data_IF_674700003302
#
_entry.id   IF_674700003302
#
_cell.length_a   1.000
_cell.length_b   1.000
_cell.length_c   1.000
_cell.angle_alpha   90.00
_cell.angle_beta   90.00
_cell.angle_gamma   90.00
#
_symmetry.space_group_name_H-M   'P 1'
#
loop_
_entity.id
_entity.type
_entity.pdbx_description
1 polymer ?
#
# COMPACT_ATOMS: atom_id res chain seq x y z
N UNK A 1 -54.26 -35.77 -25.71
CA UNK A 1 -54.58 -35.15 -25.07
C UNK A 1 -54.27 -35.02 -23.45
N UNK A 2 -53.08 -34.42 -23.24
CA UNK A 2 -53.51 -34.28 -21.87
C UNK A 2 -51.66 -33.83 -21.01
N UNK A 3 -51.41 -32.91 -21.59
CA UNK A 3 -49.87 -32.16 -21.12
C UNK A 3 -49.89 -32.01 -19.92
N UNK A 4 -49.23 -32.44 -18.88
CA UNK A 4 -48.38 -32.64 -17.84
C UNK A 4 -47.92 -30.50 -17.64
N UNK A 5 -48.12 -29.81 -17.65
CA UNK A 5 -47.44 -28.53 -17.30
C UNK A 5 -46.95 -28.72 -15.71
N UNK A 6 -46.01 -28.66 -15.48
CA UNK A 6 -44.77 -29.02 -14.10
C UNK A 6 -44.78 -27.69 -14.18
N UNK A 7 -45.39 -26.76 -12.79
CA UNK A 7 -45.22 -25.76 -12.27
C UNK A 7 -43.56 -25.07 -12.18
N UNK A 8 -43.38 -23.99 -12.88
CA UNK A 8 -42.00 -23.66 -13.38
C UNK A 8 -42.08 -22.37 -11.73
N UNK A 9 -41.08 -23.00 -10.73
CA UNK A 9 -41.06 -22.36 -9.62
C UNK A 9 -39.63 -21.43 -9.56
N UNK A 10 -39.71 -20.82 -10.25
CA UNK A 10 -38.09 -19.36 -10.36
C UNK A 10 -37.32 -19.02 -9.46
N UNK A 11 -37.79 -19.33 -8.24
CA UNK A 11 -37.09 -19.65 -7.30
C UNK A 11 -36.23 -21.07 -6.53
N UNK A 12 -36.51 -22.00 -6.97
CA UNK A 12 -36.27 -23.31 -7.31
C UNK A 12 -35.74 -23.91 -8.37
N UNK A 13 -34.64 -23.58 -8.93
CA UNK A 13 -34.39 -23.90 -10.28
C UNK A 13 -33.82 -25.49 -10.13
N UNK A 14 -34.59 -26.64 -10.28
CA UNK A 14 -34.32 -27.85 -10.38
C UNK A 14 -32.61 -28.39 -11.03
N UNK A 15 -32.13 -28.89 -9.95
CA UNK A 15 -30.60 -29.07 -10.80
C UNK A 15 -30.96 -30.11 -11.22
N UNK A 16 -29.61 -29.59 -12.02
CA UNK A 16 -29.20 -30.83 -13.19
C UNK A 16 -28.43 -31.94 -12.62
N UNK A 17 -29.14 -33.01 -12.62
CA UNK A 17 -28.37 -34.42 -12.30
C UNK A 17 -27.61 -34.75 -12.82
N UNK A 18 -26.17 -35.12 -12.13
CA UNK A 18 -24.75 -35.01 -12.91
C UNK A 18 -24.59 -36.69 -12.88
N UNK A 19 -24.04 -37.02 -14.04
CA UNK A 19 -24.35 -38.89 -13.79
C UNK A 19 -23.13 -38.63 -12.79
N UNK A 20 -23.25 -39.72 -12.21
CA UNK A 20 -21.65 -40.77 -10.70
C UNK A 20 -21.78 -39.68 -9.74
N UNK A 21 -22.48 -39.01 -9.29
CA UNK A 21 -22.46 -38.97 -7.94
C UNK A 21 -23.96 -39.34 -7.18
N UNK A 22 -23.76 -39.97 -5.76
CA UNK A 22 -24.80 -40.28 -5.46
C UNK A 22 -25.54 -39.26 -4.78
N UNK A 23 -26.84 -38.97 -4.74
CA UNK A 23 -27.81 -38.01 -3.72
C UNK A 23 -27.48 -38.66 -2.29
N UNK A 24 -27.25 -37.90 -1.71
CA UNK A 24 -27.13 -37.48 -0.34
C UNK A 24 -28.16 -36.44 0.66
N UNK A 25 -29.49 -37.55 0.38
CA UNK A 25 -30.18 -36.70 1.66
C UNK A 25 -31.72 -37.41 1.28
N UNK A 26 -31.72 -38.47 2.42
CA UNK A 26 -33.07 -38.86 2.42
C UNK A 26 -33.25 -38.61 4.60
N UNK A 27 -34.04 -38.22 5.12
CA UNK A 27 -34.38 -38.22 6.52
C UNK A 27 -35.12 -39.33 6.78
N UNK A 28 -34.66 -40.34 7.81
CA UNK A 28 -35.34 -41.29 8.39
C UNK A 28 -36.95 -40.36 9.09
N UNK A 29 -38.12 -41.71 9.00
CA UNK A 29 -39.35 -41.17 9.58
C UNK A 29 -39.33 -40.84 10.91
N UNK A 30 -40.56 -40.57 11.63
CA UNK A 30 -40.61 -39.93 12.92
C UNK A 30 -41.83 -41.47 13.18
N UNK A 31 -41.30 -42.01 14.42
CA UNK A 31 -42.51 -42.86 15.02
C UNK A 31 -42.35 -42.65 16.84
N UNK A 32 -43.57 -42.30 16.91
CA UNK A 32 -44.06 -41.48 18.06
C UNK A 32 -43.79 -42.21 19.31
N UNK A 33 -43.83 -40.97 20.51
CA UNK A 33 -43.99 -41.27 21.86
C UNK A 33 -43.30 -41.77 22.83
N UNK A 34 -42.57 -40.99 23.46
CA UNK A 34 -43.04 -40.93 25.24
C UNK A 34 -42.18 -39.81 25.72
N UNK A 35 -42.78 -39.01 26.56
CA UNK A 35 -42.61 -37.87 27.63
C UNK A 35 -43.08 -38.36 28.53
N UNK A 36 -42.56 -38.37 29.88
CA UNK A 36 -41.82 -36.50 30.37
C UNK A 36 -40.06 -36.86 31.14
N UNK A 37 -39.52 -35.77 31.44
CA UNK A 37 -39.81 -35.18 32.83
C UNK A 37 -38.46 -34.05 32.73
N UNK A 38 -38.61 -32.80 32.58
CA UNK A 38 -38.14 -31.82 33.57
C UNK A 38 -36.61 -31.54 33.38
N UNK A 39 -36.05 -30.48 34.19
CA UNK A 39 -35.27 -29.46 33.29
C UNK A 39 -33.77 -29.45 34.39
N UNK A 40 -32.83 -28.46 33.72
CA UNK A 40 -31.66 -27.06 33.93
C UNK A 40 -30.36 -27.77 34.13
N UNK A 41 -29.95 -27.00 32.87
CA UNK A 41 -28.09 -26.68 33.41
C UNK A 41 -28.09 -25.47 32.72
N UNK A 42 -27.71 -24.09 33.96
CA UNK A 42 -27.00 -23.29 33.75
C UNK A 42 -25.74 -22.52 33.18
N UNK A 43 -25.46 -22.90 32.54
CA UNK A 43 -23.47 -22.71 32.25
C UNK A 43 -23.47 -20.92 32.76
N UNK A 44 -22.52 -21.51 33.97
CA UNK A 44 -21.99 -20.29 34.99
C UNK A 44 -20.70 -19.79 34.23
N UNK A 45 -20.99 -18.24 33.73
CA UNK A 45 -19.47 -17.95 33.30
C UNK A 45 -18.63 -17.85 34.30
N UNK A 46 -17.52 -17.49 34.53
CA UNK A 46 -16.35 -17.30 35.19
C UNK A 46 -16.02 -15.84 36.17
N UNK A 47 -15.64 -15.57 36.84
CA UNK A 47 -16.18 -14.22 37.83
C UNK A 47 -14.56 -13.38 37.78
N UNK A 48 -14.23 -13.30 36.31
CA UNK A 48 -12.77 -12.57 36.48
C UNK A 48 -12.44 -11.16 35.69
N UNK A 49 -13.75 -11.26 35.33
CA UNK A 49 -13.88 -9.82 34.40
C UNK A 49 -13.90 -8.26 34.65
N UNK A 50 -14.30 -8.11 36.23
CA UNK A 50 -14.96 -6.91 37.45
C UNK A 50 -13.68 -6.40 37.16
N UNK A 51 -12.77 -6.65 37.18
CA UNK A 51 -11.18 -5.82 37.39
C UNK A 51 -10.84 -4.46 36.38
N UNK A 52 -11.48 -4.04 35.11
CA UNK A 52 -11.91 -2.81 34.56
C UNK A 52 -12.27 -1.94 34.87
N UNK A 53 -12.78 -1.63 36.16
CA UNK A 53 -13.48 -0.29 36.19
C UNK A 53 -13.11 0.59 36.83
N UNK A 54 -12.06 0.27 37.76
CA UNK A 54 -10.83 0.90 38.86
C UNK A 54 -9.91 2.07 38.18
N UNK A 55 -9.60 1.81 37.00
CA UNK A 55 -7.96 2.57 36.25
C UNK A 55 -8.58 3.97 35.44
N UNK A 56 -9.64 4.19 35.29
CA UNK A 56 -10.09 5.40 34.70
C UNK A 56 -10.08 6.93 35.46
N UNK A 57 -10.01 7.03 36.74
CA UNK A 57 -10.17 7.99 37.72
C UNK A 57 -8.98 8.91 37.93
N UNK A 58 -7.74 8.22 37.61
CA UNK A 58 -5.98 8.95 37.48
C UNK A 58 -5.66 9.50 36.22
N UNK A 59 -6.36 9.34 35.30
CA UNK A 59 -5.48 10.15 34.14
C UNK A 59 -6.15 11.40 33.83
N UNK A 60 -7.35 11.66 34.48
CA UNK A 60 -7.93 12.79 34.22
C UNK A 60 -7.28 14.00 35.25
N UNK A 61 -6.70 13.91 36.35
CA UNK A 61 -6.51 14.68 36.90
C UNK A 61 -4.50 15.57 36.24
N UNK A 62 -4.28 14.43 35.61
CA UNK A 62 -2.77 14.94 35.09
C UNK A 62 -2.79 15.96 33.67
N UNK A 63 -4.13 15.66 32.96
CA UNK A 63 -4.21 16.60 31.94
C UNK A 63 -4.10 18.04 31.97
N UNK A 64 -4.78 18.29 33.18
CA UNK A 64 -5.16 19.76 33.28
C UNK A 64 -4.04 21.06 33.64
N UNK A 65 -2.95 20.11 34.59
CA UNK A 65 -1.48 21.16 34.97
C UNK A 65 -0.55 21.01 33.94
N UNK A 66 -0.68 20.33 32.92
CA UNK A 66 0.15 21.20 31.59
C UNK A 66 -0.06 21.95 30.77
N UNK A 67 -1.15 22.17 30.48
CA UNK A 67 -1.76 23.32 29.52
C UNK A 67 -1.66 25.18 30.19
N UNK A 68 -1.24 25.13 31.60
CA UNK A 68 -1.63 26.24 31.97
C UNK A 68 0.49 26.68 32.27
N UNK A 69 0.95 25.90 32.36
CA UNK A 69 2.73 26.17 32.25
C UNK A 69 3.16 26.50 31.12
N UNK A 70 2.81 26.94 29.91
CA UNK A 70 3.57 27.28 28.70
C UNK A 70 4.03 28.87 28.94
N UNK A 71 5.80 29.07 29.09
CA UNK A 71 6.20 30.39 28.91
C UNK A 71 6.17 30.99 27.81
N UNK A 72 5.52 32.28 27.24
CA UNK A 72 6.02 32.96 26.44
C UNK A 72 7.03 33.19 25.49
N UNK A 73 7.36 33.14 24.67
CA UNK A 73 8.57 33.48 23.80
C UNK A 73 8.57 35.07 23.70
N UNK A 74 9.54 35.46 23.48
CA UNK A 74 9.61 36.85 23.10
C UNK A 74 10.20 37.00 21.72
N UNK A 75 9.69 38.24 20.68
CA UNK A 75 9.65 39.20 19.78
C UNK A 75 10.93 38.32 18.42
N UNK A 76 10.27 39.20 17.41
CA UNK A 76 11.31 39.71 16.71
C UNK A 76 10.38 40.97 15.82
N UNK A 77 10.63 42.10 15.30
CA UNK A 77 9.98 42.95 14.79
C UNK A 77 10.60 43.11 13.14
N UNK A 78 9.46 43.82 12.58
CA UNK A 78 9.97 43.40 11.01
C UNK A 78 11.01 44.81 10.42
N UNK A 79 11.98 43.89 9.64
CA UNK A 79 12.27 45.62 9.53
C UNK A 79 12.02 45.23 8.06
N UNK A 80 11.86 46.74 7.81
CA UNK A 80 10.92 47.46 6.92
C UNK A 80 12.38 47.81 5.65
N UNK A 81 12.31 46.75 4.34
CA UNK A 81 12.97 47.15 3.16
C UNK A 81 12.80 48.38 2.87
N UNK A 82 13.23 49.60 2.54
CA UNK A 82 13.09 50.68 1.86
C UNK A 82 13.74 50.74 0.31
N UNK A 83 12.35 51.20 -0.18
CA UNK A 83 12.21 51.59 -2.31
C UNK A 83 13.90 51.74 -2.71
N UNK A 84 14.16 51.20 -3.93
CA UNK A 84 15.49 52.45 -4.19
C UNK A 84 14.66 53.83 -4.92
N UNK A 85 16.08 54.08 -5.61
CA UNK A 85 15.75 54.79 -6.70
C UNK A 85 16.84 54.51 -7.68
N UNK A 86 16.87 54.48 -8.91
CA UNK A 86 17.47 54.19 -9.69
C UNK A 86 18.86 55.34 -10.01
N UNK A 87 19.79 54.87 -10.69
CA UNK A 87 20.53 55.71 -11.56
C UNK A 87 21.45 55.00 -12.78
N UNK A 88 21.31 54.93 -14.25
CA UNK A 88 22.54 54.54 -14.91
C UNK A 88 22.93 55.86 -15.84
N UNK A 89 23.49 55.83 -16.23
CA UNK A 89 24.93 55.12 -16.88
C UNK A 89 26.32 56.03 -17.50
N UNK A 90 26.73 54.74 -17.75
CA UNK A 90 27.70 55.09 -18.62
C UNK A 90 28.93 53.60 -19.21
N UNK A 91 29.32 53.70 -20.55
CA UNK A 91 29.57 52.18 -20.72
C UNK A 91 31.12 52.12 -20.52
N UNK A 92 31.16 50.69 -21.38
CA UNK A 92 32.47 50.35 -22.23
C UNK A 92 33.48 49.29 -21.28
N UNK A 93 33.53 48.37 -21.01
CA UNK A 93 34.07 47.23 -21.43
C UNK A 93 33.90 45.59 -21.95
N UNK A 94 34.17 45.47 -22.97
CA UNK A 94 34.14 43.98 -23.49
C UNK A 94 33.94 42.88 -22.28
N UNK A 95 32.72 42.34 -22.17
CA UNK A 95 33.49 40.85 -21.80
C UNK A 95 32.54 39.60 -22.41
N UNK A 96 33.20 39.17 -23.11
CA UNK A 96 33.00 37.86 -24.21
C UNK A 96 31.73 37.32 -23.73
N UNK A 97 30.40 37.19 -24.37
CA UNK A 97 29.45 35.94 -23.90
C UNK A 97 29.88 34.41 -24.16
N UNK A 98 30.12 33.45 -23.61
CA UNK A 98 29.50 32.13 -23.46
C UNK A 98 28.57 31.85 -24.37
N UNK A 99 28.61 31.57 -25.51
CA UNK A 99 27.03 31.11 -26.64
C UNK A 99 26.35 30.68 -25.44
N UNK A 100 24.73 31.10 -25.62
CA UNK A 100 23.37 30.47 -25.15
C UNK A 100 23.81 29.02 -25.63
N UNK A 101 23.46 27.96 -25.08
CA UNK A 101 23.06 26.43 -24.93
C UNK A 101 21.98 26.64 -25.53
N UNK A 102 21.96 26.16 -27.16
CA UNK A 102 20.59 25.86 -28.21
C UNK A 102 19.43 24.91 -27.38
N UNK A 103 17.99 25.27 -27.84
CA UNK A 103 17.26 24.52 -27.13
C UNK A 103 17.50 23.40 -27.11
N UNK A 104 17.35 22.68 -26.02
CA UNK A 104 17.09 20.97 -25.32
C UNK A 104 15.84 20.17 -26.43
N UNK A 105 16.48 20.10 -27.43
CA UNK A 105 14.90 19.38 -28.09
C UNK A 105 14.37 18.19 -27.13
N UNK A 106 13.06 18.78 -26.47
CA UNK A 106 12.51 17.51 -26.02
C UNK A 106 12.47 15.99 -26.56
N UNK A 107 13.02 15.54 -26.26
CA UNK A 107 13.03 14.17 -26.33
C UNK A 107 11.38 13.57 -26.46
N UNK A 108 10.92 13.39 -27.33
CA UNK A 108 9.69 12.83 -27.68
C UNK A 108 9.77 11.53 -26.73
N UNK A 109 9.22 11.01 -25.67
CA UNK A 109 9.11 9.71 -25.06
C UNK A 109 8.56 8.24 -25.45
N UNK A 110 9.91 7.37 -25.82
CA UNK A 110 9.58 6.32 -26.44
C UNK A 110 8.26 5.65 -25.99
N UNK A 111 7.60 5.07 -27.45
CA UNK A 111 6.61 4.66 -27.64
C UNK A 111 6.16 3.51 -26.97
N UNK A 112 7.21 3.03 -26.21
CA UNK A 112 7.53 1.55 -25.58
C UNK A 112 7.38 1.27 -24.54
N UNK A 113 7.50 0.51 -23.44
CA UNK A 113 7.22 0.01 -22.44
C UNK A 113 8.82 0.50 -21.73
N UNK A 114 8.86 1.50 -20.61
CA UNK A 114 9.79 2.48 -20.10
C UNK A 114 11.10 1.25 -19.94
N UNK A 115 12.29 0.93 -20.04
CA UNK A 115 13.30 0.47 -19.56
C UNK A 115 13.50 0.61 -18.77
N UNK A 116 13.63 0.09 -17.30
CA UNK A 116 13.60 0.64 -15.75
C UNK A 116 15.43 0.59 -15.60
N UNK A 117 15.79 -1.40 -15.82
CA UNK A 117 16.93 -1.65 -15.04
C UNK A 117 17.03 -2.74 -16.06
N UNK A 118 18.43 -3.23 -16.36
CA UNK A 118 18.97 -4.18 -16.65
C UNK A 118 18.83 -5.87 -15.26
N UNK A 119 18.79 -6.60 -16.05
CA UNK A 119 18.84 -7.93 -14.75
C UNK A 119 20.53 -7.78 -14.19
N UNK A 120 21.82 -7.57 -14.87
CA UNK A 120 23.01 -7.19 -14.44
C UNK A 120 22.69 -6.20 -13.38
N UNK A 121 21.94 -5.13 -13.56
CA UNK A 121 21.95 -4.40 -12.60
C UNK A 121 21.30 -4.40 -11.29
N UNK A 122 20.36 -5.46 -11.09
CA UNK A 122 19.50 -5.99 -10.41
C UNK A 122 19.97 -7.09 -9.81
N UNK A 123 21.58 -7.42 -9.76
CA UNK A 123 21.73 -8.93 -9.40
C UNK A 123 21.78 -9.30 -8.31
N UNK A 124 21.81 -8.24 -7.31
CA UNK A 124 21.60 -8.57 -5.75
C UNK A 124 20.14 -8.49 -5.19
N UNK A 125 20.21 -9.52 -4.50
CA UNK A 125 19.06 -9.15 -3.40
C UNK A 125 18.43 -8.35 -2.84
N UNK A 126 17.42 -7.55 -3.19
CA UNK A 126 17.28 -6.20 -2.05
C UNK A 126 18.00 -5.17 -3.06
N UNK A 127 18.51 -5.12 -3.91
CA UNK A 127 18.89 -4.33 -4.72
C UNK A 127 17.75 -3.11 -5.38
N UNK A 128 18.11 -1.79 -5.36
CA UNK A 128 16.61 -1.33 -5.76
C UNK A 128 17.03 -0.11 -6.72
N UNK A 129 16.19 0.45 -7.74
CA UNK A 129 16.29 1.51 -8.54
C UNK A 129 15.27 2.35 -8.67
N UNK A 130 15.47 3.44 -8.78
CA UNK A 130 14.56 4.61 -8.66
C UNK A 130 14.00 5.34 -10.42
N UNK A 131 12.98 5.36 -11.02
CA UNK A 131 12.00 5.64 -12.04
C UNK A 131 11.35 6.25 -11.77
N UNK A 132 11.20 7.21 -13.73
CA UNK A 132 10.00 7.54 -13.68
C UNK A 132 8.83 6.41 -14.48
N UNK A 133 7.71 6.60 -14.15
CA UNK A 133 6.77 5.38 -14.91
C UNK A 133 5.65 6.50 -15.85
N UNK A 134 6.01 6.55 -17.39
CA UNK A 134 5.33 7.50 -18.01
C UNK A 134 4.00 6.57 -18.77
N UNK A 135 2.89 7.05 -18.02
CA UNK A 135 1.91 6.32 -18.44
C UNK A 135 1.46 6.88 -19.62
N UNK A 136 0.91 6.46 -20.97
CA UNK A 136 0.17 7.08 -22.01
C UNK A 136 -0.75 7.40 -21.89
N UNK A 137 -1.54 7.59 -20.75
CA UNK A 137 -3.08 8.08 -20.49
C UNK A 137 -3.00 8.34 -19.42
N UNK A 138 -1.78 8.63 -18.68
CA UNK A 138 -1.84 9.83 -16.83
C UNK A 138 -1.35 10.88 -17.34
N UNK A 139 -1.79 11.83 -16.41
CA UNK A 139 -1.60 12.91 -16.30
C UNK A 139 -0.23 13.56 -15.76
N UNK A 140 0.70 13.00 -16.20
CA UNK A 140 2.21 13.29 -15.56
C UNK A 140 3.10 11.74 -15.56
N UNK A 141 3.94 12.32 -14.94
CA UNK A 141 5.12 11.23 -14.46
C UNK A 141 4.63 10.80 -13.25
N UNK A 142 4.85 8.77 -13.14
CA UNK A 142 4.77 8.89 -11.24
C UNK A 142 6.09 8.28 -11.21
N UNK A 143 6.58 8.99 -10.02
CA UNK A 143 7.76 8.12 -9.49
C UNK A 143 7.54 7.01 -8.77
N UNK A 144 8.52 5.98 -9.15
CA UNK A 144 8.41 4.68 -8.74
C UNK A 144 9.54 4.27 -8.65
N UNK A 145 9.80 3.20 -7.79
CA UNK A 145 10.68 2.24 -7.56
C UNK A 145 10.73 0.22 -7.40
N UNK A 146 11.46 0.31 -8.31
CA UNK A 146 11.85 -1.26 -8.71
C UNK A 146 12.76 -1.93 -7.55
N UNK A 147 12.24 -3.03 -6.71
CA UNK A 147 13.23 -3.86 -6.15
C UNK A 147 13.44 -5.24 -6.21
N UNK A 148 14.32 -5.89 -6.07
CA UNK A 148 14.68 -7.04 -6.71
C UNK A 148 14.42 -7.74 -5.27
N UNK A 149 13.49 -8.83 -5.43
CA UNK A 149 13.08 -9.36 -4.57
C UNK A 149 14.30 -10.58 -3.82
N UNK A 150 14.05 -11.37 -2.99
CA UNK A 150 15.28 -12.39 -2.49
C UNK A 150 14.55 -13.40 -3.03
N UNK A 151 15.39 -14.56 -3.81
CA UNK A 151 14.69 -15.82 -4.35
C UNK A 151 14.01 -15.63 -5.37
N UNK A 152 14.05 -16.93 -6.33
CA UNK A 152 14.07 -16.79 -8.01
C UNK A 152 15.22 -15.99 -8.57
N UNK A 153 14.91 -16.96 -10.19
CA UNK A 153 16.08 -16.28 -11.46
C UNK A 153 15.59 -14.73 -11.27
N UNK A 154 16.88 -14.24 -11.57
CA UNK A 154 16.82 -12.65 -12.47
C UNK A 154 16.26 -12.15 -13.51
N UNK A 155 15.73 -13.68 -14.29
CA UNK A 155 15.25 -13.88 -15.70
C UNK A 155 13.06 -13.91 -14.94
N UNK A 156 13.18 -14.11 -14.60
CA UNK A 156 11.61 -14.33 -14.06
C UNK A 156 10.96 -12.73 -13.28
N UNK A 157 9.75 -11.96 -13.85
CA UNK A 157 9.74 -11.00 -13.47
C UNK A 157 9.01 -11.14 -12.14
N UNK A 158 8.57 -12.42 -11.55
CA UNK A 158 8.27 -12.64 -9.95
C UNK A 158 9.30 -12.29 -9.43
N UNK A 159 10.52 -11.99 -9.55
CA UNK A 159 11.55 -12.02 -9.28
C UNK A 159 11.99 -10.19 -8.80
N UNK A 160 11.14 -9.88 -9.20
CA UNK A 160 11.10 -8.43 -9.20
C UNK A 160 9.78 -7.85 -8.90
N UNK A 161 10.05 -6.59 -7.83
CA UNK A 161 8.28 -5.79 -6.91
C UNK A 161 8.64 -4.45 -7.55
N UNK A 162 7.89 -3.50 -8.46
CA UNK A 162 8.15 -2.47 -8.95
C UNK A 162 6.68 -1.92 -8.27
N UNK A 163 6.68 -0.33 -8.10
CA UNK A 163 5.53 0.46 -7.09
C UNK A 163 5.48 1.54 -7.50
N UNK A 164 4.82 2.38 -7.70
CA UNK A 164 4.61 3.76 -7.60
C UNK A 164 5.10 4.46 -5.94
N UNK A 165 5.81 5.47 -6.08
CA UNK A 165 6.71 6.05 -4.59
C UNK A 165 5.71 6.39 -3.74
N UNK A 166 4.66 7.32 -4.35
CA UNK A 166 3.20 7.94 -4.25
C UNK A 166 2.17 7.06 -4.11
N UNK A 167 1.69 6.60 -2.80
CA UNK A 167 0.19 6.18 -2.49
C UNK A 167 -0.81 7.33 -3.12
N UNK A 168 -2.35 6.84 -3.34
CA UNK A 168 -3.33 7.31 -4.17
C UNK A 168 -3.25 8.86 -3.41
N UNK A 169 -3.39 8.88 -1.45
CA UNK A 169 -3.73 9.54 -1.10
C UNK A 169 -2.55 10.09 -0.28
N UNK A 170 -1.35 9.58 -0.09
CA UNK A 170 -0.45 9.81 0.60
C UNK A 170 0.47 10.88 0.42
N UNK A 171 0.56 11.42 1.14
CA UNK A 171 1.89 12.89 1.67
C UNK A 171 3.38 12.40 1.13
N UNK A 172 3.36 11.26 1.90
CA UNK A 172 4.74 10.89 1.64
C UNK A 172 5.22 10.18 0.75
N UNK A 173 6.35 9.89 0.27
CA UNK A 173 7.14 9.04 -0.27
C UNK A 173 7.65 8.16 0.36
N UNK A 174 7.02 6.46 -0.10
CA UNK A 174 7.14 5.33 0.03
C UNK A 174 9.04 5.14 0.47
N UNK A 175 9.36 4.46 1.32
CA UNK A 175 11.16 4.20 1.69
C UNK A 175 11.14 2.79 1.23
N UNK A 176 12.32 2.11 0.63
CA UNK A 176 12.91 0.42 0.51
C UNK A 176 13.86 0.90 2.25
N UNK A 177 13.46 0.53 3.40
CA UNK A 177 13.88 0.45 4.54
C UNK A 177 14.80 -0.67 4.72
N UNK A 178 15.98 -0.54 4.27
CA UNK A 178 16.87 -1.87 5.24
C UNK A 178 17.40 -1.95 6.50
N UNK A 179 17.36 -0.68 7.16
CA UNK A 179 17.54 -1.12 8.02
C UNK A 179 16.64 -1.35 9.40
N UNK A 180 17.06 -2.72 9.71
CA UNK A 180 15.98 -2.91 10.57
C UNK A 180 15.76 -2.17 11.68
N UNK A 181 16.91 -1.85 12.70
CA UNK A 181 16.62 -0.72 13.56
C UNK A 181 15.47 0.31 13.77
N UNK A 182 16.00 0.64 12.30
CA UNK A 182 14.85 1.75 11.78
C UNK A 182 13.62 1.43 11.78
N UNK A 183 13.48 0.30 10.84
CA UNK A 183 12.32 -0.43 11.17
C UNK A 183 11.33 -0.37 12.53
N UNK A 184 12.59 -0.72 13.40
CA UNK A 184 12.67 -0.95 15.05
C UNK A 184 11.64 0.34 15.60
N UNK A 185 12.52 1.47 15.29
CA UNK A 185 12.78 2.40 15.92
C UNK A 185 11.55 3.54 15.68
N UNK A 186 11.56 3.52 14.24
CA UNK A 186 11.05 4.92 13.48
C UNK A 186 9.56 4.30 13.36
N UNK A 187 9.39 3.28 13.00
CA UNK A 187 7.60 2.43 12.13
C UNK A 187 6.95 1.60 13.22
N UNK A 188 7.93 1.23 14.74
CA UNK A 188 7.86 0.28 15.61
C UNK A 188 7.59 -1.24 15.16
N UNK A 189 7.83 -1.49 14.09
CA UNK A 189 7.60 -2.91 13.63
C UNK A 189 8.86 -3.70 13.40
N UNK A 190 9.11 -4.98 14.14
CA UNK A 190 9.99 -5.89 13.92
C UNK A 190 10.67 -6.62 12.49
N UNK A 191 11.41 -6.24 11.69
CA UNK A 191 11.45 -7.12 10.44
C UNK A 191 12.42 -8.13 10.19
N UNK A 192 12.39 -9.07 9.64
CA UNK A 192 13.04 -9.74 9.28
C UNK A 192 13.97 -9.57 8.22
N UNK A 193 13.89 -8.80 7.44
CA UNK A 193 14.35 -8.34 5.84
C UNK A 193 14.17 -7.03 5.87
N UNK A 194 14.54 -6.27 4.86
CA UNK A 194 14.16 -4.95 4.00
C UNK A 194 12.46 -5.24 3.86
N UNK A 195 12.06 -3.73 4.28
CA UNK A 195 10.59 -3.67 3.98
C UNK A 195 10.50 -2.20 2.89
N UNK A 196 9.15 -2.09 2.93
CA UNK A 196 8.58 -0.36 2.26
C UNK A 196 7.98 0.05 3.39
N UNK A 197 7.89 1.72 3.93
CA UNK A 197 7.58 2.27 4.66
C UNK A 197 7.11 3.54 4.00
N UNK A 198 6.14 4.15 4.81
CA UNK A 198 5.17 5.52 4.77
C UNK A 198 5.58 6.16 5.79
N UNK A 199 6.24 7.10 5.66
CA UNK A 199 6.95 7.81 7.58
C UNK A 199 5.98 8.59 7.90
N UNK A 200 4.65 9.21 6.91
CA UNK A 200 3.73 10.02 7.25
C UNK A 200 2.58 9.30 8.36
N UNK A 201 2.59 7.73 8.01
CA UNK A 201 1.79 7.01 8.57
C UNK A 201 2.02 6.04 9.62
N UNK A 202 3.54 6.01 9.69
CA UNK A 202 4.41 4.74 9.93
C UNK A 202 3.84 3.20 9.34
N UNK A 203 3.45 3.72 8.20
CA UNK A 203 2.91 2.24 7.48
C UNK A 203 3.60 1.71 7.30
N UNK A 204 3.56 -0.53 7.45
CA UNK A 204 4.85 -0.78 6.92
C UNK A 204 4.49 -1.86 5.90
N UNK A 205 5.23 -1.88 4.48
CA UNK A 205 4.62 -3.23 3.43
C UNK A 205 5.52 -4.56 3.66
N UNK A 206 4.96 -5.16 3.64
CA UNK A 206 6.38 -6.29 3.43
C UNK A 206 6.02 -7.13 1.88
N UNK A 207 7.14 -6.99 1.59
CA UNK A 207 7.58 -7.22 -0.04
C UNK A 207 7.29 -8.48 -0.44
N UNK A 208 7.22 -9.58 0.51
CA UNK A 208 7.26 -10.89 0.27
C UNK A 208 6.35 -11.30 0.88
N UNK A 209 4.88 -10.63 1.03
CA UNK A 209 3.72 -11.21 1.29
C UNK A 209 3.06 -10.56 0.42
N UNK A 210 1.51 -11.30 0.14
CA UNK A 210 0.62 -10.66 -0.74
C UNK A 210 -0.56 -10.27 0.89
N UNK A 211 -1.14 -9.07 -0.36
CA UNK A 211 -2.18 -8.73 0.85
C UNK A 211 -3.53 -8.61 -0.57
N UNK A 212 -4.54 -8.70 0.09
CA UNK A 212 -5.76 -8.33 -0.68
C UNK A 212 -6.53 -7.50 -1.26
N UNK A 213 -7.17 -6.46 -2.19
CA UNK A 213 -7.52 -5.70 -2.51
C UNK A 213 -8.50 -5.69 -3.35
N UNK A 214 -10.16 -5.84 -3.06
CA UNK A 214 -11.34 -5.88 -3.68
C UNK A 214 -11.20 -7.41 -4.10
N UNK A 215 -10.47 -8.44 -3.12
CA UNK A 215 -11.00 -9.63 -3.87
C UNK A 215 -9.35 -9.75 -4.67
N UNK A 216 -8.77 -9.12 -5.08
CA UNK A 216 -7.65 -9.50 -5.60
C UNK A 216 -6.35 -9.91 -5.00
N UNK A 217 -5.14 -10.55 -5.07
CA UNK A 217 -3.93 -10.78 -4.75
C UNK A 217 -2.64 -9.86 -5.52
N UNK A 218 -2.74 -9.22 -4.39
CA UNK A 218 -1.36 -8.25 -5.01
C UNK A 218 -0.01 -8.51 -3.64
N UNK A 219 1.17 -8.00 -4.09
CA UNK A 219 2.12 -8.02 -3.41
C UNK A 219 2.45 -6.96 -2.64
N UNK A 220 3.23 -7.05 -1.56
CA UNK A 220 3.37 -5.30 -0.59
C UNK A 220 2.06 -5.65 0.53
N UNK A 221 2.12 -7.05 1.21
CA UNK A 221 1.05 -6.61 2.43
C UNK A 221 1.17 -5.79 3.64
N UNK A 222 0.21 -4.60 3.69
CA UNK A 222 0.08 -3.90 4.73
C UNK A 222 0.33 -4.57 6.35
N UNK A 223 1.44 -4.55 6.67
CA UNK A 223 1.99 -5.53 7.87
C UNK A 223 1.77 -4.36 9.12
N UNK A 224 1.82 -3.18 8.95
CA UNK A 224 1.66 -2.15 10.00
C UNK A 224 1.32 -1.14 9.49
N UNK A 225 0.56 0.12 10.45
CA UNK A 225 0.19 1.21 10.42
C UNK A 225 -1.35 1.07 9.42
N UNK A 226 -1.65 2.21 9.13
CA UNK A 226 -3.48 2.58 8.75
C UNK A 226 -3.76 2.78 7.05
N UNK A 227 -2.40 2.13 6.59
CA UNK A 227 -2.87 1.96 5.08
C UNK A 227 -4.34 0.93 4.62
N UNK A 228 -4.84 1.34 3.61
CA UNK A 228 -5.82 0.43 3.64
C UNK A 228 -6.14 -0.77 2.33
N UNK A 229 -4.59 -0.41 1.30
CA UNK A 229 -4.09 -0.89 0.83
C UNK A 229 -3.12 -1.01 0.25
N UNK A 230 -2.12 -2.20 -0.21
CA UNK A 230 -0.62 -2.07 -0.59
C UNK A 230 -0.17 -0.72 -1.67
N UNK A 231 1.01 -0.33 -2.06
CA UNK A 231 1.11 0.06 -2.70
C UNK A 231 0.58 -0.03 -4.37
N UNK A 232 0.38 1.07 -5.21
CA UNK A 232 0.08 0.69 -6.83
C UNK A 232 1.45 -0.25 -7.06
N UNK A 233 1.13 -1.28 -7.58
CA UNK A 233 2.01 -2.11 -8.53
C UNK A 233 1.80 -1.46 -9.80
N UNK A 234 3.12 -1.59 -10.42
CA UNK A 234 3.92 -1.67 -11.75
C UNK A 234 4.10 -2.96 -12.11
N UNK A 235 3.53 -2.92 -13.15
CA UNK A 235 4.01 -4.55 -13.63
C UNK A 235 5.47 -4.61 -14.88
N UNK A 236 6.10 -5.54 -14.44
CA UNK A 236 7.30 -5.44 -14.93
C UNK A 236 7.47 -6.88 -15.97
N UNK A 237 7.82 -6.76 -17.18
CA UNK A 237 8.49 -7.95 -17.73
C UNK A 237 9.98 -7.73 -18.45
N UNK A 238 10.54 -9.20 -18.54
CA UNK A 238 11.86 -9.33 -18.58
C UNK A 238 11.92 -9.74 -20.52
N UNK A 239 12.84 -9.05 -21.09
CA UNK A 239 12.67 -9.09 -22.26
C UNK A 239 14.59 -9.26 -22.42
N UNK A 240 15.19 -10.22 -22.80
CA UNK A 240 16.58 -10.77 -22.58
C UNK A 240 16.83 -10.15 -20.90
N UNK A 241 18.16 -9.61 -21.39
CA UNK A 241 18.55 -8.66 -20.22
C UNK A 241 17.78 -7.57 -19.89
N UNK A 242 16.98 -6.86 -19.89
CA UNK A 242 15.88 -5.53 -19.99
C UNK A 242 14.27 -6.25 -19.23
N UNK A 243 14.78 -4.98 -18.14
CA UNK A 243 13.26 -5.16 -16.97
C UNK A 243 12.71 -3.79 -17.90
N UNK A 244 11.53 -3.82 -18.25
CA UNK A 244 10.58 -3.26 -18.65
C UNK A 244 9.08 -2.86 -17.70
N UNK A 245 9.06 -1.96 -17.45
CA UNK A 245 7.88 -1.46 -16.91
C UNK A 245 6.28 -1.57 -17.73
N UNK A 246 5.40 -2.01 -17.75
CA UNK A 246 4.29 -2.04 -18.76
C UNK A 246 2.96 -1.46 -18.52
N UNK A 247 2.72 -1.66 -17.37
CA UNK A 247 1.57 -1.53 -16.99
C UNK A 247 1.64 -1.09 -15.19
N UNK A 248 0.26 -0.19 -14.92
CA UNK A 248 -0.20 -0.04 -13.53
C UNK A 248 -1.28 0.04 -13.05
N UNK A 249 -1.59 -0.72 -11.77
CA UNK A 249 -2.54 -1.34 -11.39
C UNK A 249 -3.51 -0.29 -10.67
#
# INVERSE_FOLDING_TARGET
MADQQGKFDPFKPAQPRIPGVSDASAPPPAEAATAPTKPAARGKLPPQWIAIGAAGAVLLGIGLGWLLLRPSTPAEPPAASQSAPASSPSPEAAAIQPASPAPVVAEVPPLYPDEVATTEEMDKPWASKRFTFMKKIAVGPVPALLVRLPGGSAKSAASYWAFALKSRYGKCELELVADLEKLRSDYGYRAQHPMVAEPCTNTVFDPLQRGTVSGAWVRGAVVQGSALRPPLMIDVQIKGNRILAVQME
#
